data_IF_608664011929
#
_entry.id   IF_608664011929
#
_cell.length_a   1.000
_cell.length_b   1.000
_cell.length_c   1.000
_cell.angle_alpha   90.00
_cell.angle_beta   90.00
_cell.angle_gamma   90.00
#
_symmetry.space_group_name_H-M   'P 1'
#
loop_
_entity.id
_entity.type
_entity.pdbx_description
1 polymer ?
#
# COMPACT_ATOMS: atom_id res chain seq x y z
N UNK A 1 -24.49 17.59 -18.58
CA UNK A 1 -23.00 17.74 -17.69
C UNK A 1 -22.74 15.88 -16.79
N UNK A 2 -21.97 14.74 -17.10
CA UNK A 2 -21.82 13.82 -16.30
C UNK A 2 -21.25 14.26 -15.18
N UNK A 3 -21.60 14.24 -13.94
CA UNK A 3 -20.77 14.55 -12.75
C UNK A 3 -19.96 13.74 -12.39
N UNK A 4 -18.49 14.44 -12.23
CA UNK A 4 -17.18 13.37 -12.04
C UNK A 4 -18.10 12.52 -10.89
N UNK A 5 -17.05 11.84 -11.07
CA UNK A 5 -16.73 10.55 -10.05
C UNK A 5 -16.40 10.68 -8.32
N UNK A 6 -17.13 10.42 -7.58
CA UNK A 6 -16.89 10.53 -6.00
C UNK A 6 -15.09 10.00 -5.80
N UNK A 7 -14.49 10.65 -4.83
CA UNK A 7 -13.39 10.02 -4.35
C UNK A 7 -13.84 8.55 -3.63
N UNK A 8 -15.13 8.83 -2.67
CA UNK A 8 -15.59 7.70 -1.99
C UNK A 8 -17.09 6.66 -2.91
N UNK A 9 -16.91 6.67 -4.17
CA UNK A 9 -17.08 5.53 -4.90
C UNK A 9 -16.40 4.67 -5.16
N UNK A 10 -16.75 3.54 -4.48
CA UNK A 10 -15.72 2.35 -4.27
C UNK A 10 -16.56 1.29 -5.87
N UNK A 11 -15.24 0.54 -6.72
CA UNK A 11 -15.82 -0.43 -7.00
C UNK A 11 -15.22 -1.61 -6.39
N UNK A 12 -16.41 -2.66 -6.34
CA UNK A 12 -16.54 -3.72 -5.52
C UNK A 12 -15.87 -4.53 -5.92
N UNK A 13 -15.56 -4.95 -6.99
CA UNK A 13 -14.74 -5.75 -8.35
C UNK A 13 -13.65 -5.55 -7.95
N UNK A 14 -13.18 -4.35 -7.92
CA UNK A 14 -11.96 -3.84 -7.95
C UNK A 14 -11.14 -3.76 -6.39
N UNK A 15 -11.95 -3.65 -5.47
CA UNK A 15 -11.78 -4.05 -4.08
C UNK A 15 -11.67 -5.72 -4.09
N UNK A 16 -12.15 -6.22 -4.20
CA UNK A 16 -12.24 -7.99 -3.55
C UNK A 16 -11.00 -7.96 -4.95
N UNK A 17 -10.45 -7.52 -6.00
CA UNK A 17 -9.06 -7.96 -6.72
C UNK A 17 -7.92 -8.05 -6.22
N UNK A 18 -7.93 -6.79 -5.75
CA UNK A 18 -7.10 -6.01 -4.47
C UNK A 18 -7.05 -6.86 -3.55
N UNK A 19 -7.80 -7.17 -3.02
CA UNK A 19 -7.52 -8.01 -1.33
C UNK A 19 -7.26 -9.53 -2.32
N UNK A 20 -7.65 -9.98 -3.59
CA UNK A 20 -6.80 -11.16 -3.66
C UNK A 20 -5.53 -11.23 -3.91
N UNK A 21 -5.12 -10.23 -4.49
CA UNK A 21 -3.27 -10.14 -5.17
C UNK A 21 -2.87 -9.70 -3.36
N UNK A 22 -3.12 -8.91 -2.67
CA UNK A 22 -2.89 -9.14 -1.26
C UNK A 22 -2.68 -10.40 -0.39
N UNK A 23 -3.51 -11.27 -0.37
CA UNK A 23 -3.76 -12.73 0.05
C UNK A 23 -2.48 -13.37 -0.35
N UNK A 24 -2.53 -13.73 -2.00
CA UNK A 24 -1.43 -14.08 -2.95
C UNK A 24 -0.08 -13.70 -2.26
N UNK A 25 0.34 -12.29 -2.22
CA UNK A 25 1.73 -11.89 -2.00
C UNK A 25 1.88 -12.18 -0.43
N UNK A 26 0.93 -12.25 0.19
CA UNK A 26 1.48 -12.95 1.41
C UNK A 26 1.72 -14.78 1.36
N UNK A 27 1.27 -15.23 0.93
CA UNK A 27 1.16 -16.68 0.81
C UNK A 27 2.36 -16.71 -0.47
N UNK A 28 3.02 -15.74 -0.94
CA UNK A 28 4.25 -16.20 -1.66
C UNK A 28 5.58 -15.26 -1.04
N UNK A 29 5.02 -14.81 0.26
CA UNK A 29 5.70 -14.16 1.12
C UNK A 29 6.60 -13.05 0.54
N UNK A 30 5.86 -11.89 -0.55
CA UNK A 30 6.31 -11.17 -1.25
C UNK A 30 5.56 -10.02 0.16
N UNK A 31 6.13 -9.62 0.84
CA UNK A 31 5.88 -8.99 2.74
C UNK A 31 7.11 -8.19 2.83
N UNK A 32 7.26 -7.29 3.51
CA UNK A 32 8.11 -6.16 3.99
C UNK A 32 8.26 -6.46 5.56
N UNK A 33 8.98 -6.75 6.15
CA UNK A 33 9.05 -7.44 7.74
C UNK A 33 8.39 -5.90 8.64
N UNK A 34 7.67 -6.09 9.62
CA UNK A 34 7.08 -4.98 10.50
C UNK A 34 8.56 -4.38 10.82
N UNK A 35 9.84 -4.26 11.31
CA UNK A 35 10.70 -3.93 11.95
C UNK A 35 11.26 -2.71 10.96
N UNK A 36 11.22 -3.21 9.29
CA UNK A 36 11.92 -2.13 8.23
C UNK A 36 10.55 -0.88 8.21
N UNK A 37 9.24 -1.64 7.97
CA UNK A 37 8.37 -0.37 8.01
C UNK A 37 8.00 0.62 9.31
N UNK A 38 8.48 -0.10 10.20
CA UNK A 38 8.17 0.98 11.23
C UNK A 38 9.24 2.00 11.47
N UNK A 39 10.64 1.18 11.25
CA UNK A 39 11.67 2.17 11.16
C UNK A 39 11.64 3.04 10.26
N UNK A 40 11.06 3.11 8.86
CA UNK A 40 10.70 4.32 8.09
C UNK A 40 10.05 4.84 8.29
N UNK A 41 8.61 4.40 9.54
CA UNK A 41 7.42 5.56 9.66
C UNK A 41 7.98 6.61 10.78
N UNK A 42 8.63 6.09 11.05
CA UNK A 42 9.43 6.71 12.58
C UNK A 42 10.24 8.14 11.61
N UNK A 43 10.98 8.12 10.80
CA UNK A 43 11.28 9.24 9.88
C UNK A 43 10.78 10.05 8.87
N UNK A 44 8.81 9.80 9.20
CA UNK A 44 8.04 10.26 8.64
C UNK A 44 7.87 12.05 9.50
N UNK A 45 7.64 12.91 9.01
CA UNK A 45 7.63 14.39 9.29
C UNK A 45 9.05 15.22 9.74
N UNK A 46 9.75 14.28 10.24
CA UNK A 46 11.51 14.54 10.63
C UNK A 46 12.52 15.48 9.04
N UNK A 47 13.68 16.00 9.23
CA UNK A 47 14.52 15.77 8.39
C UNK A 47 14.85 14.70 7.98
N UNK A 48 14.94 13.34 8.32
CA UNK A 48 15.61 11.85 8.58
C UNK A 48 14.54 11.63 7.65
N UNK A 49 14.07 12.19 7.06
CA UNK A 49 12.35 11.21 5.76
C UNK A 49 13.26 10.54 5.10
N UNK A 50 13.06 9.29 5.32
CA UNK A 50 13.53 8.28 3.70
C UNK A 50 12.35 8.08 3.00
N UNK A 51 12.68 7.62 1.70
CA UNK A 51 11.79 6.94 0.41
C UNK A 51 11.35 5.83 1.34
N UNK A 52 10.16 5.32 0.79
CA UNK A 52 9.27 3.86 0.97
C UNK A 52 10.50 3.39 0.90
N UNK A 53 10.64 1.76 0.95
CA UNK A 53 11.30 0.62 0.90
C UNK A 53 10.88 0.20 -0.52
N UNK A 54 12.48 0.30 -1.25
CA UNK A 54 12.28 -0.22 -2.57
C UNK A 54 11.45 -1.57 -2.85
N UNK A 55 11.39 -2.59 -1.84
CA UNK A 55 11.14 -4.00 -1.69
C UNK A 55 9.94 -3.71 -2.15
N UNK A 56 9.12 -2.51 -2.12
CA UNK A 56 7.58 -2.54 -2.24
C UNK A 56 6.90 -2.20 -3.74
N UNK A 57 8.17 -1.87 -4.35
CA UNK A 57 7.91 -1.44 -5.95
C UNK A 57 7.88 -2.62 -6.80
N UNK A 58 7.71 -4.16 -6.44
CA UNK A 58 7.79 -4.83 -7.18
C UNK A 58 6.75 -5.97 -7.59
#
# INVERSE_FOLDING_TARGET
MVPEPSIFEIDAEAEEAADAEGMADIAAGRVVPHEEVSAWLDTWGTPEEKPAPETWRK
#
